data_IF_011640149930
#
_entry.id   IF_011640149930
#
_cell.length_a   1.000
_cell.length_b   1.000
_cell.length_c   1.000
_cell.angle_alpha   90.00
_cell.angle_beta   90.00
_cell.angle_gamma   90.00
#
_symmetry.space_group_name_H-M   'P 1'
#
loop_
_entity.id
_entity.type
_entity.pdbx_description
1 polymer ?
#
# COMPACT_ATOMS: atom_id res chain seq x y z
N UNK A 1 13.13 -6.43 -6.95
CA UNK A 1 11.67 -7.37 -5.94
C UNK A 1 13.17 -7.52 -4.53
N UNK A 2 13.64 -8.20 -5.11
CA UNK A 2 14.32 -8.79 -3.38
C UNK A 2 14.69 -7.60 -2.34
N UNK A 3 14.80 -6.17 -2.44
CA UNK A 3 14.83 -5.62 -1.54
C UNK A 3 13.83 -6.37 -0.80
N UNK A 4 12.74 -5.71 -1.08
CA UNK A 4 11.27 -5.81 -0.05
C UNK A 4 11.20 -7.17 0.39
N UNK A 5 11.23 -7.98 -0.15
CA UNK A 5 10.96 -9.13 0.28
C UNK A 5 11.97 -9.41 1.83
N UNK A 6 13.48 -9.00 1.70
CA UNK A 6 13.98 -8.88 3.20
C UNK A 6 12.99 -8.57 4.18
N UNK A 7 12.51 -7.58 3.67
CA UNK A 7 11.40 -6.53 5.02
C UNK A 7 9.98 -7.22 4.94
N UNK A 8 9.45 -7.60 4.45
CA UNK A 8 7.88 -8.07 4.16
C UNK A 8 7.45 -9.34 3.35
N UNK A 9 8.77 -9.99 3.53
CA UNK A 9 8.18 -11.61 3.63
C UNK A 9 7.64 -12.10 4.62
N UNK A 10 6.59 -13.12 4.25
CA UNK A 10 5.80 -13.47 5.34
C UNK A 10 4.79 -12.20 6.48
N UNK A 11 4.93 -10.57 6.18
CA UNK A 11 3.48 -9.68 6.63
C UNK A 11 2.51 -10.25 6.15
N UNK A 12 1.66 -9.78 6.91
CA UNK A 12 0.42 -9.52 5.50
C UNK A 12 0.02 -8.21 5.78
N UNK A 13 -0.16 -7.86 4.41
CA UNK A 13 -0.76 -6.83 3.72
C UNK A 13 -1.04 -5.64 4.63
N UNK A 14 -2.05 -5.63 5.48
CA UNK A 14 -2.69 -4.75 6.45
C UNK A 14 -1.62 -4.21 7.06
N UNK A 15 -0.64 -5.06 7.51
CA UNK A 15 0.65 -4.68 8.52
C UNK A 15 1.53 -4.00 8.13
N UNK A 16 1.93 -4.12 6.48
CA UNK A 16 3.13 -3.06 6.15
C UNK A 16 2.07 -1.53 5.72
N UNK A 17 2.63 -0.69 6.77
CA UNK A 17 2.07 0.37 6.78
C UNK A 17 3.31 1.38 5.89
N UNK A 18 3.03 2.61 5.74
CA UNK A 18 3.72 3.57 5.48
C UNK A 18 4.92 3.96 6.33
N UNK A 19 4.82 4.21 7.31
CA UNK A 19 6.05 4.14 8.43
C UNK A 19 6.76 2.95 8.48
N UNK A 20 6.74 1.33 8.41
CA UNK A 20 7.24 0.40 7.99
C UNK A 20 8.19 0.55 6.12
N UNK A 21 7.47 0.75 5.48
CA UNK A 21 8.15 1.53 4.22
C UNK A 21 9.47 2.04 3.98
N UNK A 22 8.91 3.28 5.00
CA UNK A 22 10.33 4.57 4.44
C UNK A 22 11.07 3.90 5.56
N UNK A 23 10.58 3.73 6.54
CA UNK A 23 11.81 2.54 7.46
C UNK A 23 12.80 1.62 6.69
N UNK A 24 11.94 0.79 5.85
CA UNK A 24 12.90 -0.39 5.14
C UNK A 24 13.77 0.51 4.34
N UNK A 25 12.74 1.22 3.32
CA UNK A 25 13.72 2.07 2.33
C UNK A 25 15.10 3.36 2.96
N UNK A 26 14.68 3.63 4.12
CA UNK A 26 16.05 4.34 5.17
C UNK A 26 17.31 3.52 4.93
N UNK A 27 16.94 1.81 4.85
CA UNK A 27 18.45 1.38 4.87
C UNK A 27 18.76 0.72 3.52
N UNK A 28 18.14 1.52 2.87
CA UNK A 28 18.96 0.86 1.60
C UNK A 28 19.96 1.11 1.06
N UNK A 29 21.27 0.43 1.00
CA UNK A 29 22.31 0.99 0.79
C UNK A 29 22.81 0.34 -0.77
N UNK A 30 23.18 0.93 -1.65
CA UNK A 30 24.23 0.69 -2.54
C UNK A 30 24.70 -0.77 -2.99
N UNK A 31 24.21 -1.36 -3.50
CA UNK A 31 24.67 -2.82 -4.22
C UNK A 31 25.77 -2.86 -5.13
N UNK A 32 25.58 -1.44 -6.01
CA UNK A 32 26.85 -1.32 -7.03
C UNK A 32 28.30 -0.71 -6.49
N UNK A 33 27.86 -0.52 -5.70
CA UNK A 33 29.22 0.42 -4.76
C UNK A 33 29.79 -0.73 -4.14
N UNK A 34 29.31 -1.75 -3.36
CA UNK A 34 29.97 -3.22 -2.91
C UNK A 34 30.35 -3.79 -4.27
N UNK A 35 29.85 -3.92 -5.02
CA UNK A 35 30.63 -4.91 -6.39
C UNK A 35 31.76 -4.89 -6.75
N UNK A 36 31.60 -3.01 -7.18
CA UNK A 36 32.63 -2.32 -7.40
C UNK A 36 34.24 -2.30 -6.57
N UNK A 37 33.60 -2.04 -5.03
CA UNK A 37 34.43 -2.08 -3.76
C UNK A 37 35.31 -3.88 -4.26
N UNK A 38 34.64 -4.93 -4.34
CA UNK A 38 35.25 -5.97 -4.08
C UNK A 38 35.80 -6.36 -5.88
N UNK A 39 35.17 -5.82 -6.72
CA UNK A 39 36.21 -5.64 -7.76
C UNK A 39 37.50 -4.73 -7.40
N UNK A 40 37.73 -3.71 -6.71
CA UNK A 40 38.77 -3.10 -7.19
C UNK A 40 39.41 -3.89 -5.78
N UNK A 41 38.98 -4.33 -4.99
CA UNK A 41 39.94 -4.89 -3.76
C UNK A 41 40.69 -6.37 -4.48
N UNK A 42 40.03 -6.90 -4.75
CA UNK A 42 40.60 -8.18 -5.59
C UNK A 42 41.93 -7.46 -6.69
N UNK A 43 41.59 -6.25 -7.55
CA UNK A 43 42.27 -6.42 -7.85
C UNK A 43 43.69 -5.47 -7.49
N UNK A 44 43.40 -5.15 -5.89
CA UNK A 44 44.82 -4.71 -5.34
C UNK A 44 45.71 -5.80 -4.35
N UNK A 45 44.57 -6.85 -4.23
CA UNK A 45 44.84 -7.59 -3.30
C UNK A 45 45.75 -9.05 -4.17
N UNK A 46 45.81 -8.42 -5.55
CA UNK A 46 45.91 -9.24 -6.63
C UNK A 46 47.95 -9.00 -6.92
N UNK A 47 47.98 -7.25 -6.97
CA UNK A 47 49.24 -6.26 -6.62
C UNK A 47 50.04 -6.23 -5.43
N UNK A 48 49.34 -6.78 -4.06
CA UNK A 48 49.87 -6.69 -2.36
C UNK A 48 49.97 -5.62 -2.25
N UNK A 49 48.88 -4.57 -2.76
CA UNK A 49 48.60 -3.31 -2.46
C UNK A 49 47.19 -3.26 -1.56
N UNK A 50 47.81 -2.38 -0.39
CA UNK A 50 46.77 -2.67 0.51
C UNK A 50 45.36 -1.99 0.22
N UNK A 51 44.29 -2.91 0.69
CA UNK A 51 42.83 -2.44 0.52
C UNK A 51 42.10 -1.97 1.48
N UNK A 52 41.83 -0.76 1.49
CA UNK A 52 41.40 -0.18 2.32
C UNK A 52 39.31 -0.73 2.64
N UNK A 53 39.49 -1.09 4.02
CA UNK A 53 37.89 -1.14 4.43
C UNK A 53 36.97 -0.78 3.71
N UNK A 54 35.58 -1.90 3.44
CA UNK A 54 34.67 -1.74 2.76
C UNK A 54 33.75 -0.33 3.55
N UNK A 55 33.26 0.54 3.39
CA UNK A 55 31.93 1.57 4.08
C UNK A 55 30.85 0.75 3.09
N UNK A 56 29.91 1.12 4.06
CA UNK A 56 28.48 1.03 2.93
C UNK A 56 27.75 2.39 3.11
N UNK A 57 27.28 2.45 2.10
CA UNK A 57 27.10 3.56 1.18
C UNK A 57 25.60 3.89 1.18
N UNK A 58 24.42 4.94 1.74
CA UNK A 58 23.12 4.35 1.26
C UNK A 58 22.90 5.13 -0.10
N UNK A 59 22.04 4.33 -0.95
CA UNK A 59 21.47 4.75 -2.14
C UNK A 59 21.53 6.18 -1.95
N UNK A 60 20.98 6.85 -3.15
CA UNK A 60 20.86 8.24 -3.74
C UNK A 60 19.03 8.39 -2.83
N UNK A 61 18.70 9.74 -2.70
CA UNK A 61 17.35 9.97 -2.38
C UNK A 61 16.32 9.36 -3.73
N UNK A 62 16.68 10.05 -5.28
CA UNK A 62 16.17 9.63 -6.28
C UNK A 62 15.78 8.02 -6.37
N UNK A 63 17.26 7.30 -6.14
CA UNK A 63 16.90 5.78 -6.03
C UNK A 63 16.39 5.30 -5.41
N UNK A 64 16.01 6.61 -3.80
CA UNK A 64 14.73 5.74 -2.82
C UNK A 64 13.38 6.14 -3.40
N UNK A 65 13.17 7.43 -3.93
CA UNK A 65 11.92 7.54 -4.38
C UNK A 65 11.53 6.67 -6.01
N UNK A 66 12.41 6.32 -6.69
CA UNK A 66 12.16 5.35 -7.31
C UNK A 66 11.51 4.19 -7.06
N UNK A 67 12.16 3.54 -5.77
CA UNK A 67 11.20 2.57 -4.90
C UNK A 67 9.53 2.66 -4.88
N UNK A 68 9.89 3.80 -4.02
CA UNK A 68 8.41 4.31 -3.31
C UNK A 68 7.60 4.34 -4.30
N UNK A 69 7.84 4.98 -5.89
CA UNK A 69 6.75 5.51 -6.19
C UNK A 69 6.33 3.85 -7.15
N UNK A 70 7.05 2.83 -7.27
CA UNK A 70 7.02 1.53 -7.75
C UNK A 70 5.91 0.96 -6.92
N UNK A 71 6.58 0.80 -5.34
CA UNK A 71 5.72 -0.02 -4.48
C UNK A 71 4.14 1.04 -4.64
N UNK A 72 3.55 2.25 -4.79
CA UNK A 72 2.66 2.87 -4.93
C UNK A 72 1.66 2.73 -5.92
N UNK A 73 2.86 2.25 -7.09
CA UNK A 73 2.07 1.75 -8.29
C UNK A 73 1.58 0.59 -8.20
N UNK A 74 2.11 -0.24 -7.65
CA UNK A 74 1.65 -2.04 -7.32
C UNK A 74 0.75 -1.67 -6.44
N UNK A 75 1.13 -0.84 -5.02
CA UNK A 75 -0.38 -1.25 -4.36
C UNK A 75 -1.75 -0.26 -5.23
N UNK A 76 -1.35 0.38 -6.03
CA UNK A 76 -2.55 1.19 -6.67
C UNK A 76 -3.24 -0.06 -7.60
N UNK A 77 -2.40 -0.48 -8.43
CA UNK A 77 -2.91 -1.82 -8.97
C UNK A 77 -3.42 -2.81 -8.63
N UNK A 78 -3.20 -3.45 -7.58
CA UNK A 78 -3.66 -3.96 -6.34
C UNK A 78 -5.20 -4.03 -5.90
N UNK A 79 -5.40 -2.49 -5.59
CA UNK A 79 -6.56 -1.79 -5.34
C UNK A 79 -7.55 -1.98 -6.02
N UNK A 80 -6.78 -1.28 -7.22
CA UNK A 80 -7.86 -0.78 -8.42
C UNK A 80 -8.34 -1.70 -10.03
N UNK A 81 -7.12 -2.25 -10.41
CA UNK A 81 -7.62 -3.18 -11.66
C UNK A 81 -7.53 -4.43 -11.09
N UNK A 82 -6.60 -4.87 -10.14
CA UNK A 82 -6.83 -6.57 -9.60
C UNK A 82 -7.73 -6.50 -8.32
N UNK A 83 -8.48 -5.92 -7.77
CA UNK A 83 -9.31 -5.96 -6.49
C UNK A 83 -8.80 -6.90 -5.88
N UNK A 84 -7.55 -7.20 -5.05
CA UNK A 84 -6.73 -7.66 -4.51
C UNK A 84 -7.28 -7.25 -3.02
N UNK A 85 -7.03 -5.81 -2.76
CA UNK A 85 -7.45 -5.00 -2.09
C UNK A 85 -8.99 -4.63 -1.22
N UNK A 86 -9.54 -4.68 -0.59
CA UNK A 86 -10.66 -4.01 -0.86
C UNK A 86 -11.34 -2.62 -0.17
N UNK A 87 -11.71 -2.10 -1.30
CA UNK A 87 -11.88 -0.48 -1.57
C UNK A 87 -13.08 -0.01 -0.36
N UNK A 88 -12.57 -0.09 0.72
CA UNK A 88 -13.39 1.05 1.83
C UNK A 88 -13.73 2.45 1.16
N UNK A 89 -14.41 2.45 0.35
CA UNK A 89 -15.20 3.91 -0.22
C UNK A 89 -16.04 4.68 0.92
N UNK A 90 -16.13 6.10 0.57
CA UNK A 90 -16.74 6.75 1.60
C UNK A 90 -18.54 6.33 0.95
N UNK A 91 -18.61 6.09 0.27
CA UNK A 91 -19.89 5.37 -0.33
C UNK A 91 -20.46 4.24 0.53
N UNK A 92 -19.70 3.51 0.74
CA UNK A 92 -19.99 2.37 1.32
C UNK A 92 -20.58 2.60 2.80
N UNK A 93 -20.16 3.74 3.40
CA UNK A 93 -20.27 4.17 4.94
C UNK A 93 -22.09 4.64 4.75
N UNK A 94 -22.53 5.28 3.56
CA UNK A 94 -23.33 5.50 3.15
C UNK A 94 -24.61 4.45 2.82
N UNK A 95 -23.92 3.38 2.31
CA UNK A 95 -24.84 2.32 2.24
C UNK A 95 -25.38 1.41 2.98
N UNK A 96 -24.01 1.25 4.10
CA UNK A 96 -23.90 0.75 5.65
C UNK A 96 -25.03 1.67 6.43
N UNK A 97 -24.85 2.78 6.79
CA UNK A 97 -25.69 3.90 7.26
C UNK A 97 -27.25 3.56 7.09
N UNK A 98 -27.68 3.47 5.58
CA UNK A 98 -28.69 3.70 4.92
C UNK A 98 -29.27 2.13 5.09
N UNK A 99 -28.87 1.12 5.39
CA UNK A 99 -29.07 0.05 5.53
C UNK A 99 -29.15 0.08 7.15
N UNK A 100 -28.83 0.44 7.92
CA UNK A 100 -29.28 0.40 9.46
C UNK A 100 -30.46 0.90 9.64
N UNK A 101 -30.20 2.52 8.93
CA UNK A 101 -31.90 3.32 9.62
C UNK A 101 -33.13 2.30 8.98
N UNK A 102 -33.03 1.64 7.84
CA UNK A 102 -33.97 0.87 7.14
C UNK A 102 -34.46 -0.02 7.96
N UNK A 103 -33.44 -1.06 8.73
CA UNK A 103 -33.58 -1.98 9.37
C UNK A 103 -33.93 -1.48 11.17
N UNK A 104 -34.09 -0.47 11.24
CA UNK A 104 -34.34 0.39 12.23
C UNK A 104 -35.83 1.12 12.08
N UNK A 105 -36.52 0.81 10.94
CA UNK A 105 -38.39 0.93 10.91
C UNK A 105 -37.76 2.40 10.30
N UNK A 106 -37.09 2.99 9.84
CA UNK A 106 -37.38 4.32 9.59
C UNK A 106 -37.84 4.63 7.69
N UNK A 107 -38.46 4.74 8.07
CA UNK A 107 -39.27 4.65 6.20
C UNK A 107 -38.32 5.51 5.46
N UNK A 108 -38.45 5.20 3.92
CA UNK A 108 -37.61 5.69 2.97
C UNK A 108 -37.51 6.89 2.43
N UNK A 109 -39.07 7.24 2.49
CA UNK A 109 -39.25 8.96 2.30
C UNK A 109 -38.21 9.57 3.66
N UNK A 110 -38.30 8.99 4.80
CA UNK A 110 -37.13 9.76 5.88
C UNK A 110 -35.92 9.68 5.82
N UNK A 111 -35.48 8.87 5.30
CA UNK A 111 -34.18 8.64 4.29
C UNK A 111 -33.90 9.04 3.52
N UNK A 112 -34.56 9.25 2.46
CA UNK A 112 -34.30 9.52 1.14
C UNK A 112 -33.85 11.45 1.68
N UNK A 113 -34.71 12.38 2.50
CA UNK A 113 -34.22 13.41 2.78
C UNK A 113 -32.99 13.75 3.37
N UNK A 114 -33.05 12.86 4.72
CA UNK A 114 -32.00 12.79 5.45
C UNK A 114 -30.72 12.72 4.48
N UNK A 115 -30.87 11.83 3.68
CA UNK A 115 -29.88 11.70 2.76
C UNK A 115 -29.22 11.93 1.62
N UNK A 116 -30.59 13.56 1.41
CA UNK A 116 -30.29 14.55 -0.03
C UNK A 116 -30.70 13.28 -1.73
N UNK A 117 -31.02 12.21 -1.48
CA UNK A 117 -31.63 11.37 -2.61
C UNK A 117 -32.55 11.91 -3.71
N UNK A 118 -32.31 12.24 -4.66
CA UNK A 118 -33.04 12.90 -5.42
C UNK A 118 -34.81 11.71 -6.30
N UNK A 119 -34.80 10.62 -5.63
CA UNK A 119 -35.60 9.91 -5.59
C UNK A 119 -35.67 8.69 -4.65
N UNK A 120 -36.73 8.08 -4.78
CA UNK A 120 -37.19 6.86 -3.56
C UNK A 120 -36.42 5.70 -3.94
N UNK A 121 -36.33 5.70 -5.61
CA UNK A 121 -35.93 4.52 -6.47
C UNK A 121 -34.31 4.52 -6.06
N UNK A 122 -33.80 5.88 -6.10
CA UNK A 122 -32.15 5.73 -5.58
C UNK A 122 -32.38 5.22 -3.97
N UNK A 123 -32.78 5.98 -2.99
CA UNK A 123 -32.61 4.95 -2.00
C UNK A 123 -32.80 3.54 -1.76
N UNK A 124 -33.33 3.00 -2.50
CA UNK A 124 -33.61 1.50 -2.72
C UNK A 124 -32.18 1.11 -3.30
N UNK A 125 -31.53 1.42 -3.75
CA UNK A 125 -30.16 1.02 -3.99
C UNK A 125 -29.11 1.02 -3.18
N UNK A 126 -29.25 1.49 -2.06
CA UNK A 126 -28.83 1.48 -0.85
C UNK A 126 -29.23 0.87 -0.28
N UNK A 127 -30.14 0.52 0.16
CA UNK A 127 -30.75 0.08 0.86
C UNK A 127 -31.82 -0.93 0.55
N UNK A 128 -31.53 -2.30 0.10
CA UNK A 128 -31.98 -3.46 -0.54
C UNK A 128 -33.52 -3.74 0.46
N UNK A 129 -34.69 -4.08 0.04
CA UNK A 129 -35.44 -4.75 1.15
C UNK A 129 -35.25 -6.20 1.58
N UNK A 130 -33.74 -6.88 1.55
CA UNK A 130 -33.57 -8.11 1.84
C UNK A 130 -32.07 -7.98 2.18
N UNK A 131 -31.39 -7.23 3.10
CA UNK A 131 -30.23 -7.36 3.59
C UNK A 131 -30.15 -8.34 4.73
N UNK A 132 -30.11 -9.59 4.64
CA UNK A 132 -29.87 -10.48 6.28
C UNK A 132 -28.40 -9.94 6.36
N UNK A 133 -27.88 -9.70 7.75
CA UNK A 133 -26.74 -9.69 7.86
C UNK A 133 -25.93 -10.70 8.00
N UNK A 134 -24.92 -10.85 7.98
CA UNK A 134 -23.40 -11.53 8.08
C UNK A 134 -23.45 -11.69 9.45
#
# INVERSE_FOLDING_TARGET
MGFWLIHFQGVLLKNISEVKIYAAVSKMTNRKHRDNWESKAGSLRRRGELVEPFVEVPVSISTKAKHLALMKAIMRAAERDWKWIDNFRFHDLRHTWASWLVQAGVPLSALQEMGGWESIEMVQRYAPPRATPF
#
